data_IF_605411425934
#
_entry.id   IF_605411425934
#
_cell.length_a   1.000
_cell.length_b   1.000
_cell.length_c   1.000
_cell.angle_alpha   90.00
_cell.angle_beta   90.00
_cell.angle_gamma   90.00
#
_symmetry.space_group_name_H-M   'P 1'
#
loop_
_entity.id
_entity.type
_entity.pdbx_description
1 polymer ?
#
# COMPACT_ATOMS: atom_id res chain seq x y z
N UNK A 1 -1.19 -21.50 4.25
CA UNK A 1 -0.16 -20.74 5.28
C UNK A 1 -0.51 -20.07 6.16
N UNK A 2 -0.29 -19.30 7.61
CA UNK A 2 -1.49 -19.14 8.45
C UNK A 2 -1.43 -17.49 8.04
N UNK A 3 -1.29 -16.71 6.98
CA UNK A 3 -1.35 -15.31 6.56
C UNK A 3 -2.05 -15.16 5.12
N UNK A 4 -2.04 -16.06 4.28
CA UNK A 4 -2.39 -16.04 3.21
C UNK A 4 -3.86 -15.38 2.96
N UNK A 5 -4.84 -15.22 3.55
CA UNK A 5 -5.99 -14.96 3.73
C UNK A 5 -5.86 -13.24 3.94
N UNK A 6 -4.56 -12.96 4.69
CA UNK A 6 -4.58 -11.72 5.31
C UNK A 6 -3.83 -10.91 4.35
N UNK A 7 -2.45 -11.94 3.36
CA UNK A 7 -2.15 -11.18 2.59
C UNK A 7 -3.35 -11.04 0.85
N UNK A 8 -3.87 -11.97 0.60
CA UNK A 8 -4.98 -11.83 -0.18
C UNK A 8 -5.72 -10.59 0.46
N UNK A 9 -6.54 -9.99 1.32
CA UNK A 9 -7.26 -9.06 1.48
C UNK A 9 -6.28 -7.69 1.63
N UNK A 10 -4.91 -7.79 1.90
CA UNK A 10 -4.08 -6.22 1.61
C UNK A 10 -4.12 -5.95 -0.07
N UNK A 11 -3.55 -7.50 -0.41
CA UNK A 11 -3.70 -6.90 -2.08
C UNK A 11 -4.94 -6.36 -2.54
N UNK A 12 -6.44 -7.16 -2.29
CA UNK A 12 -7.49 -6.89 -2.43
C UNK A 12 -8.06 -5.13 -2.38
N UNK A 13 -7.19 -4.72 -1.07
CA UNK A 13 -7.44 -2.92 -0.77
C UNK A 13 -6.33 -2.31 -1.55
N UNK A 14 -4.99 -2.74 -2.23
CA UNK A 14 -4.73 -2.43 -2.82
C UNK A 14 -4.85 -1.88 -4.35
N UNK A 15 -5.61 -3.11 -5.14
CA UNK A 15 -6.12 -3.63 -5.97
C UNK A 15 -7.83 -2.52 -5.99
N UNK A 16 -8.15 -2.06 -5.02
CA UNK A 16 -8.94 -1.28 -4.49
C UNK A 16 -8.53 0.13 -5.31
N UNK A 17 -7.78 0.59 -4.03
CA UNK A 17 -6.87 1.79 -4.55
C UNK A 17 -6.54 2.23 -5.96
N UNK A 18 -5.94 1.35 -6.90
CA UNK A 18 -5.57 1.49 -7.78
C UNK A 18 -6.79 1.52 -8.63
N UNK A 19 -8.01 0.22 -8.66
CA UNK A 19 -9.01 0.72 -9.88
C UNK A 19 -10.07 1.95 -9.38
N UNK A 20 -9.63 2.61 -7.95
CA UNK A 20 -10.16 4.07 -7.77
C UNK A 20 -10.52 5.04 -8.22
N UNK A 21 -8.41 4.81 -8.28
CA UNK A 21 -7.71 5.44 -8.01
C UNK A 21 -7.29 6.78 -7.26
N UNK A 22 -7.26 6.29 -6.12
CA UNK A 22 -7.97 6.83 -4.47
C UNK A 22 -7.01 5.78 -3.58
N UNK A 23 -6.00 6.51 -3.16
CA UNK A 23 -5.14 8.07 -2.97
C UNK A 23 -4.72 7.70 -4.13
N UNK A 24 -4.39 8.90 -5.05
CA UNK A 24 -3.71 8.99 -6.59
C UNK A 24 -2.25 8.35 -5.93
N UNK A 25 -1.13 8.48 -4.98
CA UNK A 25 -0.18 8.44 -4.75
C UNK A 25 0.19 7.04 -4.87
N UNK A 26 -0.72 5.93 -4.51
CA UNK A 26 -0.82 4.33 -4.91
C UNK A 26 -0.64 4.22 -6.42
N UNK A 27 -1.37 4.56 -7.30
CA UNK A 27 -0.85 4.84 -8.59
C UNK A 27 0.41 4.96 -9.36
N UNK A 28 1.00 6.36 -8.55
CA UNK A 28 2.02 6.76 -8.57
C UNK A 28 3.25 5.81 -8.48
N UNK A 29 3.38 5.74 -7.11
CA UNK A 29 4.15 4.56 -6.28
C UNK A 29 4.14 3.17 -7.52
N UNK A 30 3.05 2.59 -7.42
CA UNK A 30 3.26 1.55 -8.30
C UNK A 30 3.80 1.56 -9.97
N UNK A 31 3.68 2.18 -10.84
CA UNK A 31 4.03 3.13 -11.69
C UNK A 31 5.84 3.18 -11.15
N UNK A 32 6.22 3.55 -10.19
CA UNK A 32 7.10 4.24 -9.85
C UNK A 32 7.79 2.55 -9.76
N UNK A 33 7.69 1.89 -9.19
CA UNK A 33 8.11 0.80 -8.36
C UNK A 33 8.34 -0.44 -9.77
N UNK A 34 7.34 -0.66 -10.69
CA UNK A 34 7.52 -1.34 -11.82
C UNK A 34 8.61 -0.55 -12.65
N UNK A 35 8.79 1.15 -13.43
CA UNK A 35 9.57 1.24 -13.97
C UNK A 35 11.45 1.36 -13.17
N UNK A 36 11.16 0.70 -12.15
CA UNK A 36 12.57 0.77 -11.04
C UNK A 36 13.02 -1.13 -11.35
N UNK A 37 12.16 -1.91 -11.98
CA UNK A 37 12.40 -3.15 -12.25
C UNK A 37 11.62 -4.28 -11.48
N UNK A 38 11.20 -4.09 -10.13
CA UNK A 38 10.06 -4.49 -10.05
C UNK A 38 8.76 -5.30 -10.63
N UNK A 39 8.25 -6.46 -10.54
CA UNK A 39 6.94 -6.89 -11.06
C UNK A 39 6.19 -6.29 -10.30
N UNK A 40 4.79 -5.97 -11.36
CA UNK A 40 3.52 -6.05 -10.38
C UNK A 40 3.37 -6.27 -8.89
N UNK A 41 3.32 -7.52 -9.21
CA UNK A 41 2.95 -7.87 -7.64
C UNK A 41 3.73 -7.59 -6.75
N UNK A 42 5.05 -7.95 -6.57
CA UNK A 42 6.05 -7.48 -6.27
C UNK A 42 5.95 -6.01 -5.24
N UNK A 43 5.73 -5.34 -6.20
CA UNK A 43 5.12 -3.45 -6.10
C UNK A 43 4.29 -3.51 -5.21
N UNK A 44 2.80 -4.48 -5.24
CA UNK A 44 1.92 -4.22 -5.02
C UNK A 44 1.97 -4.43 -3.54
N UNK A 45 3.06 -5.20 -3.30
CA UNK A 45 3.05 -6.15 -1.95
C UNK A 45 4.34 -5.64 -1.29
N UNK A 46 4.61 -4.11 -1.70
CA UNK A 46 5.54 -3.69 -0.87
C UNK A 46 4.48 -1.97 -0.72
N UNK A 47 3.39 -1.71 -1.48
CA UNK A 47 2.51 -1.23 -0.88
C UNK A 47 1.57 -1.12 0.57
N UNK A 48 1.28 -2.44 -0.13
CA UNK A 48 0.53 -3.27 0.98
C UNK A 48 1.30 -2.99 1.99
N UNK A 49 2.73 -3.21 2.60
CA UNK A 49 3.39 -2.96 3.86
C UNK A 49 2.92 -1.99 4.41
N UNK A 50 3.48 -0.79 3.34
CA UNK A 50 2.96 0.84 4.39
C UNK A 50 2.08 0.87 4.79
N UNK A 51 0.83 0.09 3.91
CA UNK A 51 -0.30 0.29 4.19
C UNK A 51 -0.72 -0.29 5.72
N UNK A 52 -0.22 -1.55 5.68
CA UNK A 52 0.17 -2.54 7.29
C UNK A 52 0.27 -1.72 8.42
N UNK A 53 1.57 -0.62 8.06
CA UNK A 53 2.21 0.03 9.31
C UNK A 53 1.29 1.38 9.36
N UNK A 54 0.08 1.64 8.58
CA UNK A 54 -0.62 2.79 8.42
C UNK A 54 -1.52 2.46 9.71
N UNK A 55 -1.97 1.14 9.13
CA UNK A 55 -3.60 0.83 9.75
C UNK A 55 -2.86 0.01 10.95
N UNK A 56 -1.63 -0.24 11.35
CA UNK A 56 -1.02 -0.24 12.98
C UNK A 56 -1.17 0.98 13.86
N UNK A 57 -0.66 2.01 12.93
CA UNK A 57 -0.83 3.71 13.27
C UNK A 57 -1.92 3.86 13.92
N UNK A 58 -3.22 4.05 13.18
CA UNK A 58 -4.07 3.94 13.36
C UNK A 58 -4.80 3.54 14.56
N UNK A 59 -4.72 1.89 14.18
CA UNK A 59 -5.74 0.98 15.38
C UNK A 59 -4.59 1.55 16.53
N UNK A 60 -3.37 1.61 16.83
CA UNK A 60 -2.41 1.88 18.01
C UNK A 60 -2.71 3.44 18.46
N UNK A 61 -3.10 4.67 17.67
CA UNK A 61 -3.19 5.79 17.86
C UNK A 61 -4.51 6.19 18.48
N UNK A 62 -5.82 5.40 18.05
CA UNK A 62 -7.22 5.64 17.34
C UNK A 62 -7.36 6.52 16.83
N UNK A 63 -6.74 7.35 16.04
CA UNK A 63 -6.48 7.88 14.77
C UNK A 63 -7.12 7.94 13.45
N UNK A 64 -8.03 8.44 12.68
CA UNK A 64 -8.17 7.86 11.43
C UNK A 64 -7.37 7.80 10.27
N UNK A 65 -7.28 7.39 8.98
CA UNK A 65 -6.23 6.93 8.19
C UNK A 65 -5.88 8.02 8.28
N UNK A 66 -4.63 8.54 7.83
CA UNK A 66 -3.88 9.75 7.29
C UNK A 66 -3.36 9.27 5.77
N UNK A 67 -3.75 9.81 4.62
CA UNK A 67 -3.33 9.46 3.93
C UNK A 67 -2.17 10.27 3.23
N UNK A 68 -2.06 11.55 4.11
CA UNK A 68 -0.55 12.01 3.52
C UNK A 68 0.57 11.38 4.33
N UNK A 69 0.17 10.71 5.29
CA UNK A 69 1.36 10.25 6.14
C UNK A 69 1.51 8.69 5.04
N UNK A 70 0.57 8.02 4.55
CA UNK A 70 0.69 7.10 4.00
C UNK A 70 1.20 7.10 2.72
N UNK A 71 1.20 8.33 1.79
CA UNK A 71 1.70 8.50 0.95
C UNK A 71 2.85 9.21 0.50
N UNK A 72 3.44 9.91 1.93
CA UNK A 72 4.76 10.46 1.95
C UNK A 72 5.56 8.97 2.17
N UNK A 73 5.10 7.35 3.09
CA UNK A 73 5.58 6.67 2.87
C UNK A 73 5.86 5.83 2.07
N UNK A 74 4.92 5.84 1.31
CA UNK A 74 4.82 5.33 0.05
C UNK A 74 6.16 5.73 -0.86
N UNK A 75 6.23 7.03 -1.33
CA UNK A 75 7.49 7.44 -1.90
C UNK A 75 8.85 7.44 -1.52
N UNK A 76 9.20 6.99 -0.37
CA UNK A 76 10.09 6.44 0.43
C UNK A 76 10.31 4.88 -0.12
N UNK A 77 9.89 4.57 -0.67
CA UNK A 77 10.11 3.21 -1.01
C UNK A 77 10.87 3.07 -2.35
N UNK A 78 11.89 2.34 -2.29
CA UNK A 78 12.89 1.90 -3.18
C UNK A 78 12.76 -0.04 -4.17
#
# INVERSE_FOLDING_TARGET
MPNEKMRSKLIEVIDNQLSMDEPKCAKVNLDRLINSGYTEQVAKEKIATVLVEEMYDVMKQQTPFNETRYCKKLGELQ
#
